data_IF_494216987355
#
_entry.id   IF_494216987355
#
_cell.length_a   1.000
_cell.length_b   1.000
_cell.length_c   1.000
_cell.angle_alpha   90.00
_cell.angle_beta   90.00
_cell.angle_gamma   90.00
#
_symmetry.space_group_name_H-M   'P 1'
#
loop_
_entity.id
_entity.type
_entity.pdbx_description
1 polymer ?
#
# COMPACT_ATOMS: atom_id res chain seq x y z
N UNK A 1 68.33 25.34 -25.25
CA UNK A 1 68.41 25.32 -24.05
C UNK A 1 67.61 26.99 -24.08
N UNK A 2 66.27 27.06 -23.65
CA UNK A 2 65.73 28.24 -22.95
C UNK A 2 64.74 28.12 -21.60
N UNK A 3 64.58 29.04 -20.62
CA UNK A 3 64.01 29.00 -19.37
C UNK A 3 62.42 28.83 -19.37
N UNK A 4 61.59 27.71 -18.90
CA UNK A 4 61.15 28.13 -17.59
C UNK A 4 59.92 28.97 -17.15
N UNK A 5 58.64 29.47 -16.95
CA UNK A 5 58.21 29.87 -15.94
C UNK A 5 56.78 29.82 -15.63
N UNK A 6 56.15 29.61 -14.64
CA UNK A 6 54.86 28.83 -14.14
C UNK A 6 53.82 29.76 -14.13
N UNK A 7 52.60 28.79 -14.62
CA UNK A 7 51.32 29.36 -13.58
C UNK A 7 50.41 30.38 -14.20
N UNK A 8 49.13 30.23 -14.65
CA UNK A 8 47.61 29.84 -13.78
C UNK A 8 46.96 29.39 -14.46
N UNK A 9 45.52 28.70 -13.44
CA UNK A 9 44.49 28.15 -13.75
C UNK A 9 43.28 29.15 -14.32
N UNK A 10 42.72 29.11 -15.05
CA UNK A 10 41.42 29.96 -15.35
C UNK A 10 40.31 28.68 -16.48
N UNK A 11 38.95 27.77 -15.68
CA UNK A 11 38.18 27.09 -16.50
C UNK A 11 37.45 28.48 -17.77
N UNK A 12 37.29 27.70 -18.77
CA UNK A 12 36.01 27.45 -19.09
C UNK A 12 35.93 27.09 -20.50
N UNK A 13 35.04 25.95 -20.77
CA UNK A 13 34.62 25.36 -22.07
C UNK A 13 34.98 25.65 -23.17
N UNK A 14 35.03 25.22 -24.61
CA UNK A 14 35.33 26.03 -25.71
C UNK A 14 33.91 25.12 -26.26
N UNK A 15 32.90 25.83 -26.34
CA UNK A 15 32.60 26.36 -28.17
C UNK A 15 32.47 25.79 -29.19
N UNK A 16 31.80 25.37 -29.57
CA UNK A 16 31.45 24.88 -31.06
C UNK A 16 30.11 25.73 -31.63
N UNK A 17 30.26 26.12 -32.33
CA UNK A 17 30.09 26.87 -34.00
C UNK A 17 28.82 26.18 -34.00
N UNK A 18 27.50 26.61 -34.82
CA UNK A 18 26.92 26.70 -36.36
C UNK A 18 25.77 27.35 -36.71
N UNK A 19 25.49 28.95 -36.46
CA UNK A 19 25.26 29.42 -37.92
C UNK A 19 24.20 28.62 -38.81
N UNK A 20 23.04 29.62 -38.74
CA UNK A 20 22.57 31.21 -39.32
C UNK A 20 22.79 31.21 -41.09
N UNK A 21 21.71 31.09 -41.39
CA UNK A 21 21.03 31.81 -42.53
C UNK A 21 20.24 31.04 -44.10
N UNK A 22 19.43 31.74 -44.17
CA UNK A 22 18.62 32.13 -45.43
C UNK A 22 17.06 32.53 -44.99
N UNK A 23 16.90 33.73 -44.82
CA UNK A 23 16.12 35.63 -45.84
C UNK A 23 15.56 35.06 -46.63
N UNK A 24 14.32 35.82 -46.42
CA UNK A 24 13.53 37.16 -47.18
C UNK A 24 12.76 36.37 -48.26
N UNK A 25 11.85 37.08 -48.47
CA UNK A 25 11.50 38.34 -48.30
C UNK A 25 9.37 38.88 -48.71
N UNK A 26 8.96 39.64 -48.33
CA UNK A 26 7.82 40.36 -48.73
C UNK A 26 6.61 40.08 -47.98
N UNK A 27 6.22 41.08 -47.08
CA UNK A 27 4.68 41.57 -46.89
C UNK A 27 4.43 42.19 -48.12
N UNK A 28 2.68 42.67 -47.91
CA UNK A 28 2.01 43.12 -46.65
C UNK A 28 0.48 43.32 -47.16
N UNK A 29 0.01 43.30 -46.22
CA UNK A 29 -1.62 43.89 -45.99
C UNK A 29 -2.04 44.07 -44.65
N UNK A 30 -2.31 45.99 -45.13
CA UNK A 30 -2.74 47.10 -43.94
C UNK A 30 -4.18 46.20 -43.72
N UNK A 31 -5.18 46.52 -43.23
CA UNK A 31 -5.33 47.59 -41.97
C UNK A 31 -6.63 47.29 -41.13
N UNK A 32 -6.69 47.55 -39.63
CA UNK A 32 -7.40 48.32 -38.93
C UNK A 32 -7.58 48.10 -37.72
N UNK A 33 -6.82 49.31 -37.21
CA UNK A 33 -7.39 49.07 -35.87
C UNK A 33 -8.48 49.94 -35.80
N UNK A 34 -9.40 49.46 -34.67
CA UNK A 34 -10.17 50.66 -33.98
C UNK A 34 -10.46 49.90 -32.13
N UNK A 35 -10.66 50.98 -31.61
CA UNK A 35 -10.00 51.08 -29.76
C UNK A 35 -11.08 50.85 -29.12
N UNK A 36 -10.89 50.92 -28.29
CA UNK A 36 -12.00 50.04 -27.44
C UNK A 36 -13.02 50.58 -26.15
N UNK A 37 -13.83 50.50 -26.11
CA UNK A 37 -14.73 51.28 -24.47
C UNK A 37 -15.28 50.11 -24.12
N UNK A 38 -15.35 49.64 -22.95
CA UNK A 38 -15.40 50.19 -21.35
C UNK A 38 -17.19 49.93 -21.16
N UNK A 39 -17.61 48.68 -20.50
CA UNK A 39 -18.87 49.18 -19.61
C UNK A 39 -19.68 47.68 -19.50
N UNK A 40 -20.01 47.14 -17.81
CA UNK A 40 -20.80 46.04 -17.74
C UNK A 40 -22.08 46.50 -17.32
N UNK A 41 -23.34 45.52 -17.57
CA UNK A 41 -24.43 45.65 -16.11
C UNK A 41 -24.75 44.71 -16.04
N UNK A 42 -24.52 44.25 -14.40
CA UNK A 42 -25.71 44.76 -13.34
C UNK A 42 -26.60 43.35 -13.76
N UNK A 43 -26.49 43.15 -12.02
CA UNK A 43 -27.94 41.96 -11.52
C UNK A 43 -29.13 42.82 -11.69
N UNK A 44 -30.13 41.69 -12.23
CA UNK A 44 -31.13 41.41 -12.13
C UNK A 44 -31.56 40.49 -11.33
N UNK A 45 -32.30 40.40 -10.15
CA UNK A 45 -33.17 39.47 -9.33
C UNK A 45 -33.88 39.28 -10.34
N UNK A 46 -34.37 38.06 -10.38
CA UNK A 46 -35.94 37.42 -10.60
C UNK A 46 -36.23 36.07 -10.27
N UNK A 47 -36.37 36.07 -8.77
CA UNK A 47 -37.76 35.15 -8.26
C UNK A 47 -37.87 33.63 -8.49
N UNK A 48 -37.86 32.58 -8.18
CA UNK A 48 -37.81 31.66 -8.12
C UNK A 48 -39.37 31.21 -7.37
N UNK A 49 -39.84 30.50 -8.33
CA UNK A 49 -41.48 29.89 -7.94
C UNK A 49 -41.96 28.71 -7.23
N UNK A 50 -42.71 28.67 -6.21
CA UNK A 50 -42.32 27.72 -5.03
C UNK A 50 -43.39 26.53 -5.30
N UNK A 51 -43.06 25.35 -5.77
CA UNK A 51 -43.43 24.24 -6.33
C UNK A 51 -43.33 23.21 -5.76
N UNK A 52 -44.09 22.88 -4.18
CA UNK A 52 -44.51 21.44 -3.63
C UNK A 52 -43.35 20.55 -3.15
N UNK A 53 -43.28 20.52 -1.78
CA UNK A 53 -43.14 19.01 -0.90
C UNK A 53 -44.18 17.84 -1.11
N UNK A 54 -44.05 16.64 -1.57
CA UNK A 54 -44.38 15.67 -1.22
C UNK A 54 -43.72 14.75 -0.01
N UNK A 55 -44.25 14.72 1.33
CA UNK A 55 -44.05 13.95 2.24
C UNK A 55 -44.04 12.61 2.35
N UNK A 56 -42.78 12.44 2.30
CA UNK A 56 -42.59 10.57 2.99
C UNK A 56 -42.94 9.52 1.61
N UNK A 57 -41.76 9.04 1.23
CA UNK A 57 -41.53 7.61 1.45
C UNK A 57 -39.92 7.45 0.87
N UNK A 58 -40.03 6.20 1.36
CA UNK A 58 -38.84 5.57 1.59
C UNK A 58 -37.33 5.69 1.46
N UNK A 59 -36.69 5.35 2.44
CA UNK A 59 -34.92 5.35 2.28
C UNK A 59 -35.11 4.18 1.53
N UNK A 60 -34.09 4.31 0.24
CA UNK A 60 -33.89 3.25 0.08
C UNK A 60 -33.44 2.22 1.13
N UNK A 61 -34.01 1.38 1.49
CA UNK A 61 -33.52 -0.18 2.19
C UNK A 61 -32.56 -0.38 1.13
N UNK A 62 -31.07 -0.60 0.62
CA UNK A 62 -30.34 -0.69 -0.53
C UNK A 62 -30.28 -2.38 0.15
N UNK A 63 -30.92 -3.17 -0.11
CA UNK A 63 -31.08 -4.96 -0.33
C UNK A 63 -29.62 -5.11 -1.13
N UNK A 64 -29.03 -5.51 -0.27
CA UNK A 64 -27.62 -5.81 0.15
C UNK A 64 -27.44 -6.90 -0.98
N UNK A 65 -27.15 -6.67 -2.00
CA UNK A 65 -26.79 -7.50 -3.42
C UNK A 65 -25.71 -8.29 -2.80
N UNK A 66 -26.07 -9.83 -3.06
CA UNK A 66 -25.02 -10.44 -2.84
C UNK A 66 -23.57 -10.32 -3.44
N UNK A 67 -22.48 -9.99 -2.03
CA UNK A 67 -21.30 -10.10 -2.27
C UNK A 67 -20.54 -9.36 -3.30
N UNK A 68 -20.37 -8.36 -3.93
CA UNK A 68 -19.95 -7.96 -4.39
C UNK A 68 -18.10 -7.47 -4.11
N UNK A 69 -17.49 -8.88 -4.68
CA UNK A 69 -16.08 -9.08 -4.46
C UNK A 69 -14.95 -8.15 -4.40
N UNK A 70 -14.62 -7.38 -3.87
CA UNK A 70 -13.66 -5.81 -3.78
C UNK A 70 -13.41 -5.71 -4.71
N UNK A 71 -13.35 -4.63 -5.43
CA UNK A 71 -12.15 -4.33 -6.86
C UNK A 71 -11.45 -3.62 -5.96
N UNK A 72 -10.81 -3.32 -4.73
CA UNK A 72 -9.60 -2.43 -4.23
C UNK A 72 -9.94 -1.17 -4.09
N UNK A 73 -8.98 -0.08 -3.95
CA UNK A 73 -9.23 0.96 -3.40
C UNK A 73 -8.21 1.92 -4.00
N UNK A 74 -7.98 3.43 -4.36
CA UNK A 74 -7.04 4.12 -5.00
C UNK A 74 -6.23 4.67 -3.64
N UNK A 75 -6.79 4.56 -2.46
CA UNK A 75 -6.33 5.23 -0.91
C UNK A 75 -5.64 3.95 0.16
N UNK A 76 -4.54 4.30 0.14
CA UNK A 76 -4.01 2.83 1.09
C UNK A 76 -4.90 2.65 2.43
N UNK A 77 -5.17 4.21 3.12
CA UNK A 77 -6.08 4.15 4.21
C UNK A 77 -7.25 2.81 3.85
N UNK A 78 -7.96 3.23 2.83
CA UNK A 78 -9.20 2.54 2.66
C UNK A 78 -9.26 1.41 1.65
N UNK A 79 -7.92 0.57 1.85
CA UNK A 79 -7.64 -0.75 1.07
C UNK A 79 -8.56 -1.74 1.60
N UNK A 80 -9.44 -2.68 1.23
CA UNK A 80 -10.56 -3.53 1.25
C UNK A 80 -10.01 -4.58 1.85
N UNK A 81 -10.19 -5.65 3.02
CA UNK A 81 -10.11 -6.62 3.65
C UNK A 81 -9.90 -7.77 2.97
N UNK A 82 -9.46 -8.23 2.20
CA UNK A 82 -9.31 -9.45 1.52
C UNK A 82 -9.02 -10.96 2.27
N UNK A 83 -9.29 -11.55 1.37
CA UNK A 83 -8.77 -13.32 1.82
C UNK A 83 -7.85 -14.11 0.64
N UNK A 84 -7.93 -14.69 0.77
CA UNK A 84 -7.25 -16.18 -0.58
C UNK A 84 -8.54 -15.85 -1.49
N UNK A 85 -8.15 -15.86 -2.67
CA UNK A 85 -9.46 -16.10 -4.02
C UNK A 85 -8.54 -14.86 -5.07
N UNK A 86 -9.68 -14.42 -5.80
CA UNK A 86 -9.49 -13.94 -7.10
C UNK A 86 -10.39 -12.44 -7.26
N UNK A 87 -9.50 -11.07 -7.73
CA UNK A 87 -10.03 -10.26 -7.31
C UNK A 87 -10.14 -9.48 -8.39
N UNK A 88 -11.06 -8.78 -9.26
CA UNK A 88 -10.69 -8.37 -10.27
C UNK A 88 -11.52 -6.28 -9.88
N UNK A 89 -9.93 -5.55 -11.11
CA UNK A 89 -9.98 -4.43 -10.95
C UNK A 89 -9.86 -3.86 -12.22
N UNK A 90 -9.28 -2.39 -12.15
CA UNK A 90 -8.72 -1.54 -13.05
C UNK A 90 -7.86 -0.16 -12.43
N UNK A 91 -6.80 -0.15 -12.60
CA UNK A 91 -5.96 1.36 -12.53
C UNK A 91 -6.48 2.32 -13.72
N UNK A 92 -7.34 2.21 -14.79
CA UNK A 92 -7.14 3.25 -15.62
C UNK A 92 -7.95 4.51 -14.95
N UNK A 93 -9.05 4.84 -13.51
CA UNK A 93 -9.73 6.16 -13.29
C UNK A 93 -9.33 6.07 -12.16
N UNK A 94 -7.97 5.92 -11.28
CA UNK A 94 -7.46 6.25 -10.15
C UNK A 94 -6.49 7.40 -10.90
N UNK A 95 -5.96 8.29 -9.83
CA UNK A 95 -4.72 9.62 -9.77
C UNK A 95 -3.60 8.67 -9.84
N UNK A 96 -2.24 9.08 -10.28
CA UNK A 96 -1.70 8.63 -9.73
C UNK A 96 -1.14 9.31 -8.39
N UNK A 97 -1.12 8.37 -7.63
CA UNK A 97 -0.55 8.97 -5.87
C UNK A 97 0.68 8.89 -5.60
N UNK A 98 1.41 9.68 -5.83
CA UNK A 98 3.13 9.60 -6.50
C UNK A 98 3.97 10.11 -4.72
N UNK A 99 2.99 10.81 -3.96
CA UNK A 99 3.03 11.05 -2.85
C UNK A 99 3.00 9.78 -1.41
N UNK A 100 2.62 8.93 -2.06
CA UNK A 100 2.71 7.30 -1.31
C UNK A 100 4.31 7.12 -1.50
N UNK A 101 5.21 7.37 -1.23
CA UNK A 101 6.29 7.12 -1.77
C UNK A 101 6.69 5.58 -0.98
N UNK A 102 7.03 4.67 -1.92
CA UNK A 102 6.73 3.08 -1.19
C UNK A 102 8.33 2.35 -1.46
N UNK A 103 8.54 2.24 0.04
CA UNK A 103 9.86 1.43 0.29
C UNK A 103 10.28 0.17 -0.43
N UNK A 104 9.24 -0.53 -1.63
CA UNK A 104 9.68 -0.85 -2.59
C UNK A 104 10.18 -0.57 -3.66
N UNK A 105 9.87 0.95 -3.95
CA UNK A 105 10.08 1.82 -5.76
C UNK A 105 10.18 3.23 -5.12
N UNK A 106 11.27 3.64 -5.60
CA UNK A 106 11.65 5.00 -5.32
C UNK A 106 10.88 6.56 -5.76
N UNK A 107 9.64 6.06 -6.26
CA UNK A 107 8.78 6.62 -7.33
C UNK A 107 7.51 5.52 -7.71
N UNK A 108 5.71 5.82 -7.30
CA UNK A 108 5.17 5.29 -7.76
C UNK A 108 4.46 6.21 -8.81
N UNK A 109 4.72 5.91 -10.23
CA UNK A 109 4.37 7.55 -11.52
C UNK A 109 3.71 6.34 -12.14
N UNK A 110 2.49 5.95 -11.74
CA UNK A 110 1.02 5.10 -11.99
C UNK A 110 0.55 5.38 -11.19
N UNK A 111 -1.42 5.20 -11.82
CA UNK A 111 -2.44 4.69 -11.29
C UNK A 111 -1.96 3.60 -10.45
N UNK A 112 -2.51 3.16 -8.95
CA UNK A 112 -2.20 1.91 -8.35
C UNK A 112 -3.54 1.60 -7.46
N UNK A 113 -3.66 0.57 -7.44
CA UNK A 113 -4.68 0.20 -6.56
C UNK A 113 -4.62 -0.97 -5.29
N UNK A 114 -5.02 -1.09 -4.44
CA UNK A 114 -4.68 -1.19 -2.84
C UNK A 114 -5.42 -2.56 -2.15
N UNK A 115 -4.86 -3.16 -1.87
CA UNK A 115 -5.53 -4.28 -0.46
C UNK A 115 -5.15 -4.65 0.76
N UNK A 116 -5.74 -4.79 1.56
CA UNK A 116 -5.36 -5.06 2.63
C UNK A 116 -5.76 -6.96 2.75
N UNK A 117 -4.24 -7.41 3.25
CA UNK A 117 -4.75 -8.99 3.60
C UNK A 117 -4.19 -9.31 5.24
N UNK A 118 -4.84 -9.87 5.93
CA UNK A 118 -3.94 -10.15 7.17
C UNK A 118 -3.38 -11.55 7.44
N UNK A 119 -2.06 -11.30 7.53
CA UNK A 119 -1.10 -12.58 7.66
C UNK A 119 -1.65 -13.68 8.48
N UNK A 120 -1.42 -15.01 7.97
CA UNK A 120 -1.90 -16.21 8.68
C UNK A 120 -0.76 -17.46 9.12
N UNK A 121 0.27 -16.42 8.97
CA UNK A 121 1.65 -17.70 9.52
C UNK A 121 2.16 -18.93 8.47
N UNK A 122 1.53 -18.11 7.06
CA UNK A 122 1.42 -19.59 5.82
C UNK A 122 2.47 -18.87 5.06
N UNK A 123 2.88 -19.68 4.10
CA UNK A 123 3.50 -18.51 2.46
C UNK A 123 2.16 -18.32 1.81
N UNK A 124 1.94 -17.10 1.29
CA UNK A 124 1.38 -16.19 0.48
C UNK A 124 1.82 -16.10 -0.73
N UNK A 125 1.05 -16.68 -1.96
CA UNK A 125 1.30 -16.55 -3.05
C UNK A 125 0.13 -15.55 -3.65
N UNK A 126 0.94 -14.23 -4.21
CA UNK A 126 -0.12 -13.34 -4.68
C UNK A 126 0.34 -13.20 -6.08
N UNK A 127 -0.47 -12.59 -7.24
CA UNK A 127 0.12 -12.73 -8.92
C UNK A 127 -1.03 -12.01 -9.88
N UNK A 128 -0.98 -11.23 -10.52
CA UNK A 128 -1.63 -10.96 -11.67
C UNK A 128 -1.83 -11.60 -13.14
N UNK A 129 -0.92 -12.96 -12.96
CA UNK A 129 -0.86 -13.73 -14.22
C UNK A 129 -1.98 -14.10 -15.30
N UNK A 130 -3.00 -13.69 -14.49
CA UNK A 130 -4.62 -14.09 -15.56
C UNK A 130 -4.92 -13.16 -16.86
N UNK A 131 -5.14 -14.06 -18.01
CA UNK A 131 -5.64 -13.29 -18.78
C UNK A 131 -6.16 -11.85 -19.15
N UNK A 132 -7.31 -11.70 -17.61
CA UNK A 132 -8.08 -10.87 -17.85
C UNK A 132 -6.87 -9.58 -17.39
N UNK A 133 -6.07 -9.20 -16.64
CA UNK A 133 -4.39 -8.53 -16.99
C UNK A 133 -4.00 -7.92 -17.75
N UNK A 134 -4.67 -6.71 -18.60
CA UNK A 134 -4.29 -6.51 -19.68
C UNK A 134 -3.13 -5.34 -19.69
N UNK A 135 -2.37 -5.18 -19.11
CA UNK A 135 -1.12 -4.12 -18.79
C UNK A 135 0.38 -4.56 -18.13
N UNK A 136 1.09 -3.94 -18.29
CA UNK A 136 2.32 -4.23 -17.69
C UNK A 136 2.45 -3.83 -16.03
N UNK A 137 2.25 -5.13 -15.13
CA UNK A 137 1.88 -4.43 -13.78
C UNK A 137 3.47 -4.25 -13.17
N UNK A 138 3.61 -3.97 -12.15
CA UNK A 138 4.19 -3.44 -10.94
C UNK A 138 3.45 -4.16 -9.52
N UNK A 139 4.00 -5.42 -8.77
CA UNK A 139 3.39 -5.77 -7.55
C UNK A 139 3.99 -5.41 -6.15
N UNK A 140 3.34 -4.97 -5.45
CA UNK A 140 4.31 -4.40 -4.58
C UNK A 140 3.57 -4.91 -3.07
N UNK A 141 4.34 -5.44 -1.84
CA UNK A 141 3.68 -6.02 -0.62
C UNK A 141 4.47 -5.29 0.42
N UNK A 142 3.75 -4.78 1.65
CA UNK A 142 3.93 -4.18 2.28
C UNK A 142 3.79 -4.36 3.69
N UNK A 143 4.68 -3.97 4.71
CA UNK A 143 3.69 -4.58 6.15
C UNK A 143 3.74 -2.88 6.90
N UNK A 144 2.28 -3.06 7.57
CA UNK A 144 2.20 -1.82 8.24
C UNK A 144 0.70 -1.81 7.63
N UNK A 145 -0.15 -1.52 9.43
CA UNK A 145 -1.74 -1.23 8.62
C UNK A 145 -1.39 0.23 8.43
N UNK A 146 -0.45 1.24 8.56
CA UNK A 146 -0.36 2.64 8.87
C UNK A 146 -0.03 3.33 7.08
N UNK A 147 -0.57 4.02 6.03
CA UNK A 147 -0.05 4.15 4.95
C UNK A 147 1.00 5.64 5.30
N UNK A 148 2.16 5.26 5.68
CA UNK A 148 2.69 6.49 5.79
C UNK A 148 4.16 5.39 5.85
N UNK A 149 5.62 6.65 6.82
CA UNK A 149 6.60 6.16 6.26
C UNK A 149 7.24 5.14 7.08
N UNK A 150 6.09 4.20 8.12
CA UNK A 150 6.06 3.19 9.01
C UNK A 150 5.69 1.93 8.03
N UNK A 151 5.43 2.19 6.55
CA UNK A 151 5.15 1.03 5.76
C UNK A 151 6.33 0.37 5.70
N UNK A 152 6.67 -0.90 5.30
CA UNK A 152 7.83 -1.54 5.46
C UNK A 152 7.71 -2.48 3.68
N UNK A 153 8.36 -2.54 2.92
CA UNK A 153 8.50 -3.11 1.83
C UNK A 153 9.10 -5.04 2.22
N UNK A 154 8.04 -5.53 2.00
CA UNK A 154 8.24 -6.76 2.06
C UNK A 154 8.79 -7.49 0.87
N UNK A 155 8.00 -7.64 -0.40
CA UNK A 155 8.72 -7.78 -1.44
C UNK A 155 7.67 -6.76 -2.93
N UNK A 156 8.69 -7.27 -3.76
CA UNK A 156 7.84 -6.84 -5.28
C UNK A 156 8.38 -7.50 -6.51
N UNK A 157 7.59 -7.19 -7.50
CA UNK A 157 7.97 -7.98 -8.97
C UNK A 157 6.96 -6.88 -10.09
N UNK A 158 8.16 -6.44 -11.33
CA UNK A 158 7.40 -5.92 -12.07
C UNK A 158 7.60 -7.30 -13.07
N UNK A 159 8.05 -8.19 -13.07
CA UNK A 159 8.22 -9.11 -14.41
C UNK A 159 8.42 -10.50 -14.34
N UNK A 160 7.33 -11.52 -14.47
CA UNK A 160 7.16 -12.96 -13.89
C UNK A 160 6.72 -13.86 -14.65
N UNK A 161 5.40 -13.09 -15.25
CA UNK A 161 4.91 -14.46 -16.05
C UNK A 161 4.40 -13.63 -17.77
N UNK A 162 5.49 -13.22 -17.99
CA UNK A 162 5.67 -11.88 -19.31
C UNK A 162 5.72 -10.68 -18.31
N UNK A 163 5.27 -9.94 -18.73
CA UNK A 163 4.78 -8.18 -18.40
C UNK A 163 3.80 -8.08 -17.06
N UNK A 164 3.77 -9.35 -16.23
CA UNK A 164 3.11 -9.56 -15.19
C UNK A 164 3.68 -9.95 -14.41
N UNK A 165 3.01 -9.70 -12.82
CA UNK A 165 3.79 -9.78 -11.80
C UNK A 165 3.38 -11.06 -10.24
N UNK A 166 4.48 -11.72 -9.79
CA UNK A 166 4.14 -12.88 -8.77
C UNK A 166 4.99 -12.48 -7.84
N UNK A 167 4.56 -12.48 -6.95
CA UNK A 167 5.60 -12.37 -5.40
C UNK A 167 4.82 -13.97 -4.51
N UNK A 168 5.62 -14.39 -4.03
CA UNK A 168 5.90 -14.93 -2.88
C UNK A 168 6.88 -14.65 -1.80
N UNK A 169 5.89 -14.88 -0.28
CA UNK A 169 6.66 -14.37 0.93
C UNK A 169 5.85 -15.20 2.39
N UNK A 170 6.31 -15.26 3.23
CA UNK A 170 6.14 -15.62 4.66
C UNK A 170 5.61 -14.86 5.42
N UNK A 171 4.41 -14.90 5.65
CA UNK A 171 3.39 -14.39 6.65
C UNK A 171 3.68 -14.50 7.69
N UNK A 172 3.45 -13.67 8.55
CA UNK A 172 3.02 -13.77 9.94
C UNK A 172 2.07 -13.81 10.57
N UNK A 173 1.48 -14.48 11.60
CA UNK A 173 -0.01 -14.14 11.93
C UNK A 173 -0.38 -13.01 12.50
N UNK A 174 -1.39 -12.28 12.36
CA UNK A 174 -2.00 -11.80 12.81
C UNK A 174 -0.93 -10.11 12.03
N UNK A 175 -0.29 -10.00 11.61
CA UNK A 175 0.19 -8.59 11.05
C UNK A 175 -0.59 -8.62 9.77
N UNK A 176 -0.82 -7.24 9.95
CA UNK A 176 -1.15 -6.24 8.60
C UNK A 176 -0.59 -6.39 7.57
N UNK A 177 -0.69 -6.87 5.91
CA UNK A 177 0.16 -6.35 4.66
C UNK A 177 -0.90 -6.02 4.27
N UNK A 178 -0.08 -4.72 3.06
CA UNK A 178 -0.65 -3.74 2.23
C UNK A 178 -0.34 -4.33 0.90
N UNK A 179 -0.97 -4.44 -0.10
CA UNK A 179 -1.18 -5.34 -1.27
C UNK A 179 -1.32 -4.49 -2.47
N UNK A 180 0.00 -3.48 -3.24
CA UNK A 180 -0.45 -2.47 -4.07
C UNK A 180 -0.05 -2.90 -5.85
N UNK A 181 -1.13 -3.00 -6.29
CA UNK A 181 -1.47 -3.20 -8.22
C UNK A 181 -1.59 -2.33 -8.91
N UNK A 182 -0.28 -2.04 -9.35
CA UNK A 182 -0.17 -0.76 -10.38
C UNK A 182 1.07 -1.26 -11.25
N UNK A 183 1.17 0.03 -12.31
CA UNK A 183 1.51 -0.18 -14.02
C UNK A 183 3.48 0.30 -13.54
N UNK A 184 3.91 -1.16 -14.48
CA UNK A 184 5.36 -0.24 -14.64
C UNK A 184 5.08 0.94 -15.57
N UNK A 185 6.15 2.09 -15.73
CA UNK A 185 6.46 2.83 -16.14
C UNK A 185 4.97 3.29 -16.81
N UNK A 186 4.13 3.94 -16.02
CA UNK A 186 3.03 4.68 -16.32
C UNK A 186 1.77 3.84 -16.56
N UNK A 187 1.61 2.53 -17.25
CA UNK A 187 0.93 1.60 -17.85
C UNK A 187 -0.19 1.38 -16.84
N UNK A 188 -1.51 1.25 -17.37
CA UNK A 188 -2.41 1.12 -16.38
C UNK A 188 -3.45 0.21 -17.46
N UNK A 189 -4.36 -0.64 -16.50
CA UNK A 189 -5.74 -1.41 -17.31
C UNK A 189 -6.17 -2.25 -16.66
N UNK A 190 -7.24 -3.41 -16.78
CA UNK A 190 -7.81 -3.62 -16.28
C UNK A 190 -6.73 -4.85 -15.62
N UNK A 191 -6.99 -5.80 -14.38
CA UNK A 191 -6.32 -6.67 -13.86
C UNK A 191 -7.26 -7.62 -13.36
N UNK A 192 -6.65 -8.72 -12.76
CA UNK A 192 -7.15 -10.13 -11.96
C UNK A 192 -6.03 -10.81 -11.12
N UNK A 193 -6.23 -10.18 -9.81
CA UNK A 193 -5.15 -10.06 -8.65
C UNK A 193 -5.60 -11.71 -7.85
N UNK A 194 -4.97 -11.94 -7.84
CA UNK A 194 -5.03 -13.67 -7.22
C UNK A 194 -4.16 -13.99 -6.11
N UNK A 195 -4.26 -14.30 -5.16
CA UNK A 195 -4.03 -14.47 -3.80
C UNK A 195 -4.31 -16.27 -3.25
N UNK A 196 -2.69 -16.65 -3.45
CA UNK A 196 -3.05 -18.17 -2.60
C UNK A 196 -2.58 -18.54 -2.05
N UNK A 197 -2.81 -19.55 -1.00
CA UNK A 197 -1.94 -20.03 -0.19
C UNK A 197 -1.81 -21.50 -0.69
N UNK A 198 -0.74 -22.20 -0.80
CA UNK A 198 -0.32 -23.19 -1.74
C UNK A 198 -0.77 -24.48 0.06
N UNK A 199 -0.69 -24.28 0.82
CA UNK A 199 -1.52 -25.22 1.94
C UNK A 199 -2.42 -25.01 2.84
N UNK A 200 -3.69 -24.82 2.50
CA UNK A 200 -4.85 -24.46 2.98
C UNK A 200 -4.96 -24.39 4.53
N UNK A 201 -4.35 -22.74 5.06
CA UNK A 201 -4.98 -22.41 6.04
C UNK A 201 -6.92 -22.45 5.95
N UNK A 202 -7.15 -22.76 6.79
CA UNK A 202 -8.51 -22.79 7.04
C UNK A 202 -8.93 -21.28 7.48
N UNK A 203 -8.86 -20.57 6.83
CA UNK A 203 -9.79 -19.31 7.15
C UNK A 203 -11.46 -19.57 7.63
N UNK A 204 -11.40 -19.20 8.80
CA UNK A 204 -12.70 -19.31 9.08
C UNK A 204 -13.03 -17.85 8.49
N UNK A 205 -13.87 -17.93 7.49
CA UNK A 205 -14.66 -16.94 7.16
C UNK A 205 -15.55 -15.66 8.14
N UNK A 206 -15.49 -14.31 7.85
CA UNK A 206 -15.82 -13.11 8.52
C UNK A 206 -17.43 -13.99 8.87
N UNK A 207 -17.31 -14.04 10.41
CA UNK A 207 -18.50 -15.05 11.20
C UNK A 207 -20.01 -14.80 10.60
N UNK A 208 -20.31 -15.32 9.33
CA UNK A 208 -21.82 -15.71 9.66
C UNK A 208 -21.79 -16.68 10.46
N UNK A 209 -22.30 -16.78 11.48
CA UNK A 209 -23.12 -18.09 12.32
C UNK A 209 -23.93 -18.30 11.46
N UNK A 210 -23.99 -19.06 10.66
CA UNK A 210 -25.58 -19.65 10.22
C UNK A 210 -25.97 -21.15 10.87
N UNK A 211 -26.86 -20.79 12.18
CA UNK A 211 -27.37 -21.45 13.25
C UNK A 211 -27.85 -23.16 12.82
N UNK A 212 -27.84 -23.10 11.39
CA UNK A 212 -27.83 -24.58 11.19
C UNK A 212 -26.71 -26.11 10.51
N UNK A 213 -25.15 -25.43 10.67
CA UNK A 213 -24.50 -26.19 10.90
C UNK A 213 -24.27 -27.12 11.95
N UNK A 214 -24.12 -28.53 11.69
CA UNK A 214 -24.16 -29.62 12.67
C UNK A 214 -22.40 -30.17 12.81
N UNK A 215 -21.49 -28.75 12.70
CA UNK A 215 -20.20 -29.53 12.94
C UNK A 215 -20.19 -28.37 14.61
N UNK A 216 -21.06 -29.05 15.42
CA UNK A 216 -20.69 -29.30 17.03
C UNK A 216 -19.85 -29.98 17.64
N UNK A 217 -19.04 -30.35 17.08
CA UNK A 217 -18.16 -31.65 17.57
C UNK A 217 -16.60 -32.05 18.03
N UNK A 218 -15.70 -30.86 17.54
CA UNK A 218 -14.28 -30.94 17.63
C UNK A 218 -14.05 -30.07 18.77
N UNK A 219 -14.47 -30.54 20.15
CA UNK A 219 -13.42 -29.68 21.23
C UNK A 219 -12.10 -30.95 21.25
N UNK A 220 -11.18 -30.63 20.92
CA UNK A 220 -9.65 -31.43 21.42
C UNK A 220 -10.20 -31.54 22.73
N UNK A 221 -10.31 -32.79 23.13
CA UNK A 221 -10.78 -33.66 24.22
C UNK A 221 -8.94 -33.49 24.75
N UNK A 222 -8.02 -32.78 25.44
CA UNK A 222 -6.62 -32.90 26.17
C UNK A 222 -7.08 -34.22 27.14
N UNK A 223 -6.55 -35.16 26.82
CA UNK A 223 -6.53 -36.15 27.55
C UNK A 223 -5.17 -36.06 28.49
N UNK A 224 -5.26 -35.28 29.61
CA UNK A 224 -4.00 -35.71 30.21
C UNK A 224 -3.72 -36.64 30.85
N UNK A 225 -3.11 -37.58 30.80
CA UNK A 225 -2.24 -38.56 31.52
C UNK A 225 -1.90 -38.10 33.00
N UNK A 226 -2.16 -37.91 33.92
CA UNK A 226 -1.28 -37.57 34.98
C UNK A 226 0.03 -38.64 35.00
N UNK A 227 1.19 -38.43 34.33
CA UNK A 227 2.07 -39.11 34.80
C UNK A 227 2.65 -38.36 36.04
N UNK A 228 2.81 -39.03 37.28
CA UNK A 228 3.23 -39.56 38.37
C UNK A 228 4.38 -38.32 38.43
N UNK A 229 4.68 -37.32 38.58
CA UNK A 229 5.86 -36.87 38.96
C UNK A 229 6.13 -37.12 40.39
N UNK A 230 7.11 -37.64 40.26
CA UNK A 230 7.53 -37.88 42.34
C UNK A 230 8.34 -36.68 42.57
N UNK A 231 8.22 -35.88 43.70
CA UNK A 231 8.80 -34.56 43.89
C UNK A 231 10.16 -35.25 44.47
N UNK A 232 10.93 -34.38 43.59
CA UNK A 232 12.66 -34.62 43.55
C UNK A 232 12.59 -33.60 45.51
N UNK A 233 13.26 -34.30 46.00
CA UNK A 233 13.64 -33.73 47.45
C UNK A 233 14.90 -32.54 46.81
N UNK A 234 14.29 -31.47 46.94
CA UNK A 234 15.13 -30.12 47.32
C UNK A 234 16.33 -30.47 48.45
N UNK A 235 17.46 -30.14 48.21
CA UNK A 235 18.68 -29.82 49.81
C UNK A 235 18.15 -28.99 50.23
N UNK A 236 17.44 -29.16 51.84
CA UNK A 236 17.53 -27.83 52.44
C UNK A 236 18.73 -27.39 52.95
N UNK A 237 18.98 -26.46 53.05
CA UNK A 237 20.49 -25.51 52.96
C UNK A 237 19.70 -24.78 54.36
N UNK A 238 20.41 -25.32 55.63
CA UNK A 238 20.73 -24.32 56.99
C UNK A 238 21.68 -23.32 56.97
N UNK A 239 21.19 -22.22 57.21
CA UNK A 239 22.10 -21.10 57.58
C UNK A 239 22.87 -21.50 58.65
N UNK A 240 24.56 -21.65 58.72
CA UNK A 240 24.92 -21.75 59.95
C UNK A 240 25.45 -20.42 60.25
N UNK A 241 24.97 -19.73 61.67
CA UNK A 241 25.14 -18.49 61.68
C UNK A 241 26.22 -18.49 62.86
N UNK A 242 27.38 -17.97 62.06
CA UNK A 242 28.65 -17.68 63.09
C UNK A 242 28.29 -16.25 63.80
N UNK A 243 28.61 -16.41 65.56
CA UNK A 243 28.75 -15.15 65.89
C UNK A 243 29.86 -14.33 65.84
N UNK A 244 29.42 -12.86 65.13
CA UNK A 244 30.61 -11.93 65.51
C UNK A 244 30.91 -11.13 66.86
N UNK A 245 32.32 -11.55 67.01
CA UNK A 245 32.79 -10.92 68.64
C UNK A 245 32.78 -9.70 68.08
N UNK A 246 32.57 -8.85 68.65
CA UNK A 246 32.04 -7.46 68.80
C UNK A 246 33.82 -7.16 69.97
N UNK A 247 34.65 -6.16 69.42
CA UNK A 247 35.30 -5.90 69.76
C UNK A 247 35.32 -4.43 70.81
N UNK A 248 35.78 -5.10 71.87
CA UNK A 248 35.38 -4.10 73.32
C UNK A 248 36.28 -3.10 73.39
N UNK A 249 35.74 -1.85 73.67
CA UNK A 249 35.91 -0.39 74.05
C UNK A 249 37.29 -0.23 74.97
N UNK A 250 38.36 0.32 74.30
CA UNK A 250 39.15 1.20 75.00
C UNK A 250 39.35 2.59 74.76
N UNK A 251 38.54 3.41 76.00
CA UNK A 251 39.13 4.64 75.59
C UNK A 251 39.92 4.69 77.43
N UNK A 252 40.51 5.90 78.27
CA UNK A 252 40.89 6.94 77.53
C UNK A 252 42.68 7.01 76.89
#
# INVERSE_FOLDING_TARGET
>A
GLFVCFCCCCWQYVSWISLLLRSLCFAPVMDEMSSPSTTPPSLDMMSDPPTNLPSGSSIPTGSLNPAQVPSGSDACSSAPLVGPGSYRGSTRFFPVNSTEASPCQDSIASPGVWFAFNGTGDHIHVHTCHAPTTFDTFLAVFRGSTCDESLRCVSFNDDSCGSRSSIRWQSQIGVEYKILVFGYNSHSGSFSLTIDIPRGGSFPSPFFLHPSSPFAGYTPSIHFTPTLITPVSQPVYTPVYTPVQTPSSFSP
#
